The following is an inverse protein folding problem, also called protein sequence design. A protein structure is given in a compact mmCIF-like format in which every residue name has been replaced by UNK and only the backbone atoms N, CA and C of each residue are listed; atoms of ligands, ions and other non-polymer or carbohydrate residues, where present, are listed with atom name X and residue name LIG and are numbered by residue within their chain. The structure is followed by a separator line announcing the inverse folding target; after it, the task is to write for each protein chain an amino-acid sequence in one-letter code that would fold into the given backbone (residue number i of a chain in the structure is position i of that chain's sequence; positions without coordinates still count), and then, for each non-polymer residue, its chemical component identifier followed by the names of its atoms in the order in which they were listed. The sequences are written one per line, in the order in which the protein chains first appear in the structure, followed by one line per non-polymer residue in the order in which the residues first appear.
data_IF_461010127211
#
_entry.id   IF_461010127211
#
_cell.length_a   1.000
_cell.length_b   1.000
_cell.length_c   1.000
_cell.angle_alpha   90.00
_cell.angle_beta   90.00
_cell.angle_gamma   90.00
#
_symmetry.space_group_name_H-M   'P 1'
#
loop_
_entity.id
_entity.type
_entity.pdbx_description
1 polymer ?
#
# COMPACT_ATOMS: atom_id res chain seq x y z
N UNK A 1 7.24 -18.81 1.96
CA UNK A 1 6.98 -17.49 2.14
C UNK A 1 5.80 -18.07 3.14
N UNK A 2 5.99 -16.99 4.11
CA UNK A 2 4.42 -17.19 4.78
C UNK A 2 3.32 -16.85 4.79
N UNK A 3 2.19 -17.54 4.97
CA UNK A 3 0.74 -17.07 4.48
C UNK A 3 0.17 -15.61 4.63
N UNK A 4 0.64 -15.39 5.78
CA UNK A 4 0.33 -13.61 5.92
C UNK A 4 0.81 -12.74 4.58
N UNK A 5 2.02 -12.91 4.36
CA UNK A 5 2.85 -12.15 3.54
C UNK A 5 2.52 -12.80 2.11
N UNK A 6 1.67 -13.13 1.59
CA UNK A 6 1.44 -14.32 0.56
C UNK A 6 -0.08 -13.88 -0.04
N UNK A 7 0.36 -12.72 -1.10
CA UNK A 7 -0.96 -12.33 -1.49
C UNK A 7 -1.54 -13.26 -2.71
N UNK A 8 -2.79 -13.99 -2.69
CA UNK A 8 -3.78 -14.30 -3.09
C UNK A 8 -4.26 -13.71 -4.25
N UNK A 9 -4.86 -12.62 -4.17
CA UNK A 9 -5.37 -12.08 -5.16
C UNK A 9 -5.70 -10.06 -4.84
N UNK A 10 -4.89 -9.46 -5.65
CA UNK A 10 -5.39 -8.01 -5.71
C UNK A 10 -6.33 -7.10 -6.48
N UNK A 11 -7.38 -6.64 -6.05
CA UNK A 11 -8.28 -5.73 -6.79
C UNK A 11 -8.10 -3.90 -6.44
N UNK A 12 -8.18 -3.25 -7.60
CA UNK A 12 -8.06 -1.70 -7.29
C UNK A 12 -9.58 -1.18 -7.39
N UNK A 13 -9.96 -0.78 -6.82
CA UNK A 13 -11.50 0.37 -7.04
C UNK A 13 -10.94 1.63 -7.23
N UNK A 14 -11.11 2.36 -8.35
CA UNK A 14 -11.03 3.62 -9.04
C UNK A 14 -12.21 4.57 -8.38
N UNK A 15 -13.52 3.85 -8.10
CA UNK A 15 -14.60 4.38 -7.70
C UNK A 15 -14.43 4.75 -6.45
N UNK A 16 -13.76 3.38 -5.52
CA UNK A 16 -13.95 3.76 -3.79
C UNK A 16 -12.93 4.15 -3.64
N UNK A 17 -11.68 3.93 -4.64
CA UNK A 17 -10.33 4.87 -4.21
C UNK A 17 -9.91 3.88 -3.45
N UNK A 18 -9.73 2.84 -3.45
CA UNK A 18 -9.26 1.55 -2.41
C UNK A 18 -8.46 0.37 -3.52
N UNK A 19 -7.47 -0.30 -2.51
CA UNK A 19 -6.98 -1.37 -3.61
C UNK A 19 -7.08 -2.54 -2.49
N UNK A 20 -7.43 -3.58 -2.85
CA UNK A 20 -7.96 -4.74 -1.96
C UNK A 20 -6.66 -6.21 -2.29
N UNK A 21 -6.12 -6.12 -1.07
CA UNK A 21 -5.45 -7.76 -1.25
C UNK A 21 -5.98 -8.40 -0.06
N UNK A 22 -6.11 -10.08 -1.16
CA UNK A 22 -6.34 -11.58 0.03
C UNK A 22 -5.24 -12.03 0.11
N UNK A 23 -5.48 -12.40 1.22
CA UNK A 23 -3.95 -13.19 1.86
C UNK A 23 -4.40 -14.51 1.64
N UNK A 24 -3.21 -15.34 1.90
CA UNK A 24 -2.85 -16.56 1.89
C UNK A 24 -3.98 -17.17 3.71
N UNK A 25 -3.43 -16.32 4.69
CA UNK A 25 -4.17 -16.60 5.80
C UNK A 25 -5.38 -16.17 5.74
N UNK A 26 -6.14 -15.88 4.89
CA UNK A 26 -7.59 -15.59 4.75
C UNK A 26 -7.69 -14.20 5.25
N UNK A 27 -7.06 -13.18 6.02
CA UNK A 27 -7.09 -11.79 6.10
C UNK A 27 -7.02 -11.03 4.51
N UNK A 28 -7.83 -9.91 4.66
CA UNK A 28 -8.37 -9.58 3.73
C UNK A 28 -7.89 -7.93 4.46
N UNK A 29 -6.95 -6.78 2.97
CA UNK A 29 -6.36 -5.71 3.49
C UNK A 29 -6.83 -5.01 3.04
N UNK A 30 -7.43 -3.76 2.86
CA UNK A 30 -8.28 -3.14 2.37
C UNK A 30 -7.42 -1.53 2.81
N UNK A 31 -7.11 -0.77 1.59
CA UNK A 31 -5.96 0.42 1.58
C UNK A 31 -6.88 1.65 0.60
N UNK A 32 -6.92 2.61 1.11
CA UNK A 32 -7.04 4.03 0.51
C UNK A 32 -5.87 3.81 -0.09
N UNK A 33 -6.25 4.73 -1.80
CA UNK A 33 -5.43 4.84 -2.88
C UNK A 33 -4.78 5.96 -2.30
N UNK A 34 -5.04 7.19 -1.62
CA UNK A 34 -4.26 8.25 -0.93
C UNK A 34 -3.13 8.26 -0.02
N UNK A 35 -3.65 7.25 1.19
CA UNK A 35 -2.51 6.46 2.32
C UNK A 35 -1.83 5.58 1.71
N UNK A 36 -2.15 5.05 0.75
CA UNK A 36 -1.48 4.19 0.06
C UNK A 36 0.01 4.99 -0.34
N UNK A 37 -0.76 6.11 -1.18
CA UNK A 37 0.40 6.72 -2.41
C UNK A 37 1.45 7.49 -1.44
N UNK A 38 0.90 7.90 -0.38
CA UNK A 38 1.38 8.36 1.00
C UNK A 38 2.46 7.84 1.46
N UNK A 39 2.25 6.28 1.59
CA UNK A 39 2.81 5.18 2.49
C UNK A 39 4.00 4.83 1.25
N UNK A 40 4.46 5.28 -0.19
CA UNK A 40 5.25 5.09 -1.01
C UNK A 40 6.58 4.69 -0.35
N UNK A 41 7.14 3.58 -0.32
CA UNK A 41 8.47 3.25 0.50
C UNK A 41 9.96 3.64 -0.41
N UNK A 42 9.56 4.46 -1.67
CA UNK A 42 10.94 4.70 -2.04
C UNK A 42 11.62 6.33 -1.15
N UNK A 43 12.40 6.47 -1.68
CA UNK A 43 13.53 7.08 -0.81
C UNK A 43 13.20 8.68 -1.18
N UNK A 44 12.28 9.00 -2.23
CA UNK A 44 11.69 10.39 -2.15
C UNK A 44 10.57 10.51 -1.33
N UNK A 45 9.95 9.66 -1.97
CA UNK A 45 8.38 9.75 -0.81
C UNK A 45 9.17 9.48 0.88
N UNK A 46 9.51 8.73 1.03
CA UNK A 46 9.94 8.47 2.60
C UNK A 46 10.94 9.89 3.21
N UNK A 47 10.66 10.84 2.46
CA UNK A 47 11.72 12.28 2.63
C UNK A 47 13.56 12.15 2.62
N UNK A 48 13.52 11.34 2.14
CA UNK A 48 15.05 11.31 1.97
C UNK A 48 16.02 11.23 3.22
N UNK A 49 17.05 12.25 3.10
CA UNK A 49 17.53 12.00 4.40
C UNK A 49 17.43 12.75 5.74
N UNK A 50 16.29 13.65 5.07
CA UNK A 50 14.98 14.12 6.61
C UNK A 50 14.23 13.52 7.39
N UNK A 51 14.19 12.33 6.67
CA UNK A 51 13.22 11.67 7.37
C UNK A 51 13.54 10.26 7.33
N UNK A 52 14.78 9.82 7.31
CA UNK A 52 15.41 8.56 7.74
C UNK A 52 15.21 8.41 8.83
N UNK A 53 14.77 6.62 8.77
CA UNK A 53 14.44 6.02 10.23
C UNK A 53 13.31 6.52 10.36
N UNK A 54 12.29 7.46 10.40
CA UNK A 54 10.76 7.73 9.96
C UNK A 54 10.09 6.57 9.00
N UNK A 55 9.46 5.64 9.38
CA UNK A 55 8.71 4.57 8.70
C UNK A 55 7.43 5.01 8.68
N UNK A 56 6.29 5.39 7.65
CA UNK A 56 5.16 5.14 7.46
C UNK A 56 4.48 4.04 8.25
N UNK A 57 3.55 4.09 9.25
CA UNK A 57 2.61 3.60 10.38
C UNK A 57 0.95 3.23 9.14
N UNK A 58 0.50 2.72 9.77
CA UNK A 58 -0.69 2.56 9.62
C UNK A 58 -1.97 3.79 10.00
N UNK A 59 -1.42 4.79 10.74
CA UNK A 59 -2.03 6.14 10.99
C UNK A 59 -1.67 7.08 9.58
N UNK A 60 -0.85 6.95 8.48
CA UNK A 60 -1.36 7.80 7.38
C UNK A 60 -2.72 7.29 6.84
N UNK A 61 -3.31 5.81 7.00
CA UNK A 61 -4.44 5.95 6.90
C UNK A 61 -5.62 6.91 7.36
N UNK A 62 -5.32 7.33 8.26
CA UNK A 62 -6.08 8.15 9.06
C UNK A 62 -6.91 9.80 8.47
N UNK A 63 -5.57 10.23 7.60
CA UNK A 63 -5.74 11.42 6.90
C UNK A 63 -6.88 11.21 5.94
N UNK A 64 -7.91 12.36 5.83
CA UNK A 64 -8.69 12.28 4.78
C UNK A 64 -8.32 12.38 3.62
N UNK A 65 -9.51 11.75 2.52
CA UNK A 65 -9.41 11.95 0.70
C UNK A 65 -9.14 13.57 0.57
N UNK A 66 -8.03 13.83 -0.20
CA UNK A 66 -8.12 15.14 -0.71
C UNK A 66 -8.17 15.53 -2.01
N UNK A 67 -7.33 14.44 -2.76
CA UNK A 67 -7.40 13.70 -4.25
C UNK A 67 -8.12 12.48 -4.80
N UNK A 68 -8.57 12.55 -6.15
CA UNK A 68 -8.48 11.35 -6.97
C UNK A 68 -7.19 10.38 -7.21
N UNK A 69 -7.11 9.49 -6.51
CA UNK A 69 -6.01 9.13 -7.52
C UNK A 69 -6.01 7.54 -8.52
N UNK A 70 -5.02 6.90 -9.10
CA UNK A 70 -5.43 6.41 -9.94
C UNK A 70 -4.22 5.43 -10.09
N UNK A 71 -4.24 3.91 -10.35
CA UNK A 71 -3.02 3.56 -10.45
C UNK A 71 -3.29 2.46 -11.59
N UNK A 72 -2.23 2.80 -13.01
CA UNK A 72 -2.47 2.64 -13.96
C UNK A 72 -1.65 1.04 -14.60
N UNK A 73 -0.94 0.41 -12.97
CA UNK A 73 -0.28 -0.68 -13.39
C UNK A 73 0.02 -1.35 -12.00
N UNK A 74 -0.02 -2.80 -12.16
CA UNK A 74 1.04 -3.26 -10.92
C UNK A 74 1.63 -4.72 -11.42
N UNK A 75 2.98 -4.42 -10.99
CA UNK A 75 3.80 -5.25 -11.55
C UNK A 75 4.49 -6.11 -9.80
N UNK A 76 4.56 -7.32 -10.12
CA UNK A 76 5.17 -7.98 -9.06
C UNK A 76 6.64 -7.89 -9.26
N UNK A 77 7.72 -7.87 -8.26
CA UNK A 77 9.12 -7.70 -8.09
C UNK A 77 9.46 -8.72 -7.82
N UNK A 78 9.85 -9.67 -8.17
CA UNK A 78 10.21 -11.14 -7.53
C UNK A 78 9.18 -12.03 -6.78
N UNK A 79 9.36 -12.24 -5.77
CA UNK A 79 8.38 -12.82 -4.70
C UNK A 79 8.06 -12.54 -3.56
N UNK A 80 8.95 -11.02 -3.40
CA UNK A 80 8.67 -10.34 -2.16
C UNK A 80 8.29 -9.05 -2.27
N UNK A 81 7.36 -8.54 -3.42
CA UNK A 81 6.74 -6.93 -3.57
C UNK A 81 6.24 -6.76 -4.45
N UNK A 82 5.34 -5.54 -4.75
CA UNK A 82 4.70 -5.49 -6.12
C UNK A 82 5.48 -3.66 -5.93
N UNK A 83 5.13 -3.52 -7.36
CA UNK A 83 5.63 -2.40 -7.84
C UNK A 83 4.28 -1.84 -8.21
N UNK A 84 4.05 -0.22 -7.75
CA UNK A 84 2.61 0.35 -8.12
C UNK A 84 3.21 1.33 -9.19
N UNK A 85 2.21 1.27 -10.26
CA UNK A 85 2.39 2.65 -11.40
C UNK A 85 1.36 3.44 -10.71
N UNK A 86 1.97 4.60 -10.49
CA UNK A 86 0.34 5.82 -10.30
C UNK A 86 0.24 6.55 -11.59
N UNK A 87 -1.24 6.98 -11.44
CA UNK A 87 -1.29 8.15 -13.18
C UNK A 87 -0.92 9.12 -12.44
N UNK A 88 0.07 9.50 -11.62
CA UNK A 88 0.23 10.92 -11.69
C UNK A 88 1.69 10.76 -12.14
N UNK A 89 2.53 9.56 -12.65
CA UNK A 89 3.37 9.41 -13.38
C UNK A 89 4.33 9.17 -12.47
N UNK A 90 4.07 8.36 -10.98
CA UNK A 90 5.27 8.26 -9.96
C UNK A 90 5.24 6.66 -10.25
N UNK A 91 6.40 6.05 -10.38
CA UNK A 91 6.76 4.64 -10.63
C UNK A 91 7.95 3.70 -10.12
N UNK A 92 8.40 4.31 -8.97
CA UNK A 92 9.47 4.47 -8.22
C UNK A 92 8.95 3.38 -6.69
N UNK A 93 7.82 3.40 -6.77
CA UNK A 93 7.16 2.52 -5.37
C UNK A 93 7.22 0.87 -5.51
N UNK A 94 8.25 0.62 -4.68
CA UNK A 94 8.32 -1.04 -4.80
C UNK A 94 7.69 -1.29 -3.03
N UNK A 95 6.55 -1.77 -2.92
CA UNK A 95 6.03 -2.25 -2.04
C UNK A 95 6.20 -3.49 -1.46
N UNK A 96 7.32 -4.07 -0.52
CA UNK A 96 7.36 -5.44 0.10
C UNK A 96 5.79 -5.67 0.49
N UNK A 97 5.62 -7.13 0.49
CA UNK A 97 4.50 -8.03 0.97
C UNK A 97 4.23 -7.56 2.99
N UNK A 98 5.33 -7.80 3.33
CA UNK A 98 5.95 -7.60 4.24
C UNK A 98 5.27 -5.91 4.85
N UNK A 99 5.93 -5.03 4.36
CA UNK A 99 5.92 -4.06 4.52
C UNK A 99 4.21 -3.83 4.02
N UNK A 100 3.47 -3.89 3.43
CA UNK A 100 1.93 -3.96 2.91
C UNK A 100 1.27 -4.05 4.17
N UNK A 101 1.54 -5.87 4.62
CA UNK A 101 0.80 -6.19 6.21
C UNK A 101 1.04 -5.34 6.93
N UNK A 102 1.97 -5.18 7.42
CA UNK A 102 2.27 -4.24 8.54
C UNK A 102 1.52 -3.38 8.43
N UNK A 103 1.46 -2.22 7.19
CA UNK A 103 0.37 -1.43 7.37
C UNK A 103 -0.90 -0.99 7.11
N UNK A 104 -1.40 -2.88 7.09
CA UNK A 104 -2.88 -2.93 7.09
C UNK A 104 -3.74 -2.11 8.03
N UNK A 105 -4.73 -1.33 7.57
CA UNK A 105 -5.84 -0.14 8.28
C UNK A 105 -6.60 -1.09 8.94
N UNK A 106 -7.04 -2.22 8.56
CA UNK A 106 -8.21 -3.26 9.46
C UNK A 106 -7.57 -3.87 10.05
N UNK A 107 -6.04 -4.53 10.31
CA UNK A 107 -5.31 -4.98 11.13
C UNK A 107 -5.09 -4.03 12.10
N UNK A 108 -4.76 -2.80 11.99
CA UNK A 108 -4.47 -1.97 12.82
C UNK A 108 -5.32 -1.12 13.47
N UNK A 109 -6.64 -1.59 13.43
CA UNK A 109 -7.57 -0.95 13.59
C UNK A 109 -8.00 0.51 13.30
N UNK A 110 -7.95 1.00 12.22
CA UNK A 110 -7.83 2.17 11.45
C UNK A 110 -8.91 2.22 10.48
N UNK A 111 -9.58 0.91 9.90
CA UNK A 111 -10.87 1.00 9.66
C UNK A 111 -11.29 -0.41 9.60
N UNK A 112 -12.43 -0.53 9.84
CA UNK A 112 -13.52 -1.95 10.05
C UNK A 112 -13.56 -2.52 9.23
N UNK A 113 -13.82 -4.03 9.15
CA UNK A 113 -13.82 -4.77 8.55
C UNK A 113 -15.17 -4.30 7.71
#
# INVERSE_FOLDING_TARGET
MEERTRALEISVSTEKQTMTILWADGHKSIYPLEGLRRACPCVECAGGHANMGKKPTAEIFRSPHTNTWTITKLEEVGNYAMQIFWGDGHDTGIYRWEYLRNICPIENGILPL
#
